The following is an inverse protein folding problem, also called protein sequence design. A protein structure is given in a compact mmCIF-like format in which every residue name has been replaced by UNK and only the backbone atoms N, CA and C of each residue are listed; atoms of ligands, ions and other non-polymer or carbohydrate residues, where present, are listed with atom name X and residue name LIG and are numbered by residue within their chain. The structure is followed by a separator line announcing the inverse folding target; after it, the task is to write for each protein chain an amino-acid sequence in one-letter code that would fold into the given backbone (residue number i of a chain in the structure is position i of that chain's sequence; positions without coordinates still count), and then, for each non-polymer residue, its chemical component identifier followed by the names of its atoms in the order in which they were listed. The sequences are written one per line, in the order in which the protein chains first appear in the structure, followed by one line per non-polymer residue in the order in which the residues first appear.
data_IF_913709308185
#
_entry.id   IF_913709308185
#
_cell.length_a   1.000
_cell.length_b   1.000
_cell.length_c   1.000
_cell.angle_alpha   90.00
_cell.angle_beta   90.00
_cell.angle_gamma   90.00
#
_symmetry.space_group_name_H-M   'P 1'
#
loop_
_entity.id
_entity.type
_entity.pdbx_description
1 polymer ?
#
# COMPACT_ATOMS: atom_id res chain seq x y z
N UNK A 1 0.96 22.98 -14.55
CA UNK A 1 1.95 21.91 -13.14
C UNK A 1 3.89 22.25 -13.60
N UNK A 2 4.23 22.24 -12.92
CA UNK A 2 5.91 22.63 -13.10
C UNK A 2 5.99 21.08 -12.23
N UNK A 3 6.38 19.70 -13.36
CA UNK A 3 6.70 18.67 -12.84
C UNK A 3 8.34 19.06 -13.07
N UNK A 4 9.44 18.19 -12.04
CA UNK A 4 10.66 18.08 -11.95
C UNK A 4 11.08 17.67 -13.60
N UNK A 5 12.18 18.63 -14.12
CA UNK A 5 13.03 17.82 -15.66
C UNK A 5 13.19 16.47 -15.56
N UNK A 6 14.05 16.08 -14.44
CA UNK A 6 14.60 14.54 -14.34
C UNK A 6 13.28 13.46 -14.45
N UNK A 7 12.01 13.91 -13.44
CA UNK A 7 10.99 13.27 -13.90
C UNK A 7 9.78 12.98 -15.44
N UNK A 8 10.22 14.25 -16.24
CA UNK A 8 9.46 14.79 -17.31
C UNK A 8 10.20 13.77 -18.22
N UNK A 9 11.41 14.22 -18.37
CA UNK A 9 12.39 13.37 -19.24
C UNK A 9 12.72 12.15 -18.79
N UNK A 10 12.66 11.50 -17.67
CA UNK A 10 12.67 9.73 -17.67
C UNK A 10 11.28 9.60 -18.07
N UNK A 11 10.00 9.82 -17.97
CA UNK A 11 9.06 9.39 -18.09
C UNK A 11 8.91 9.28 -19.79
N UNK A 12 9.28 10.11 -20.44
CA UNK A 12 9.10 10.82 -22.09
C UNK A 12 9.93 9.70 -22.34
N UNK A 13 11.29 8.86 -22.13
CA UNK A 13 12.41 8.21 -22.61
C UNK A 13 11.79 7.02 -22.47
N UNK A 14 10.78 6.68 -21.25
CA UNK A 14 10.22 5.45 -20.91
C UNK A 14 9.13 4.84 -21.54
N UNK A 15 7.97 5.92 -21.74
CA UNK A 15 6.82 5.60 -22.61
C UNK A 15 6.29 6.30 -23.43
N UNK A 16 7.45 6.59 -24.62
CA UNK A 16 7.16 7.81 -25.42
C UNK A 16 5.66 8.17 -25.49
N UNK A 17 4.75 8.60 -26.96
CA UNK A 17 3.76 9.02 -26.45
C UNK A 17 2.51 9.16 -25.63
N UNK A 18 2.56 7.75 -24.43
CA UNK A 18 2.24 7.34 -23.59
C UNK A 18 2.58 8.18 -22.49
N UNK A 19 3.42 8.99 -22.51
CA UNK A 19 4.17 9.93 -21.30
C UNK A 19 2.96 10.61 -21.02
N UNK A 20 2.35 11.58 -22.38
CA UNK A 20 1.67 12.63 -22.47
C UNK A 20 0.08 11.97 -21.35
N UNK A 21 -0.20 11.09 -21.24
CA UNK A 21 -1.71 9.89 -20.34
C UNK A 21 -1.13 10.53 -19.07
N UNK A 22 -0.04 9.99 -18.86
CA UNK A 22 0.58 9.54 -17.79
C UNK A 22 0.76 11.43 -17.22
N UNK A 23 1.19 12.51 -17.55
CA UNK A 23 0.75 13.68 -17.27
C UNK A 23 -0.50 13.97 -17.15
N UNK A 24 -1.00 13.76 -17.91
CA UNK A 24 -2.84 14.14 -17.57
C UNK A 24 -3.06 13.45 -16.00
N UNK A 25 -2.53 12.12 -16.11
CA UNK A 25 -3.43 11.41 -15.02
C UNK A 25 -2.64 12.39 -13.59
N UNK A 26 -1.54 13.48 -13.49
CA UNK A 26 -1.09 13.87 -12.44
C UNK A 26 -1.93 15.38 -11.85
N UNK A 27 -2.61 15.89 -13.09
CA UNK A 27 -3.12 16.91 -13.11
C UNK A 27 -4.98 16.34 -12.64
N UNK A 28 -5.12 14.96 -12.53
CA UNK A 28 -6.64 15.06 -12.65
C UNK A 28 -6.82 14.91 -10.77
N UNK A 29 -8.22 15.37 -10.69
CA UNK A 29 -8.71 15.06 -9.48
C UNK A 29 -8.80 14.07 -8.60
N UNK A 30 -8.31 13.69 -7.63
CA UNK A 30 -8.71 13.12 -7.06
C UNK A 30 -9.91 12.69 -6.22
N UNK A 31 -10.77 11.47 -6.46
CA UNK A 31 -11.25 11.00 -5.30
C UNK A 31 -11.04 10.38 -4.31
N UNK A 32 -12.19 11.07 -3.08
CA UNK A 32 -11.83 10.11 -1.99
C UNK A 32 -12.09 8.54 -2.00
N UNK A 33 -11.38 7.80 -1.28
CA UNK A 33 -11.66 6.44 -1.59
C UNK A 33 -11.65 5.93 0.05
N UNK A 34 -12.00 4.39 0.16
CA UNK A 34 -12.12 4.27 1.84
C UNK A 34 -12.21 2.89 1.48
N UNK A 35 -11.46 1.73 2.31
CA UNK A 35 -11.95 0.35 2.54
C UNK A 35 -12.86 -0.16 3.74
N UNK A 36 -14.00 -0.49 3.41
CA UNK A 36 -14.87 -1.19 4.82
C UNK A 36 -13.84 -2.23 5.18
N UNK A 37 -14.42 -2.07 6.85
CA UNK A 37 -13.06 -2.78 7.29
C UNK A 37 -14.01 -4.14 8.09
N UNK A 38 -13.79 -5.21 7.49
CA UNK A 38 -14.49 -6.49 7.68
C UNK A 38 -14.66 -7.06 9.44
N UNK A 39 -13.32 -6.81 9.57
CA UNK A 39 -13.10 -7.18 11.28
C UNK A 39 -13.88 -6.31 12.28
N UNK A 40 -14.85 -5.42 11.50
CA UNK A 40 -15.68 -4.60 12.45
C UNK A 40 -17.57 -4.03 11.91
N UNK A 41 -17.10 -4.56 10.55
CA UNK A 41 -18.62 -3.86 9.95
C UNK A 41 -18.64 -4.57 8.64
N UNK A 42 -19.63 -4.40 7.94
CA UNK A 42 -19.91 -4.71 6.43
C UNK A 42 -20.58 -3.82 5.59
N UNK A 43 -20.25 -3.89 4.27
CA UNK A 43 -20.66 -2.75 3.05
C UNK A 43 -21.79 -2.29 3.48
N UNK A 44 -22.48 -3.28 3.42
CA UNK A 44 -24.18 -2.39 3.22
C UNK A 44 -24.34 -1.62 4.43
N UNK A 45 -23.80 -1.58 5.69
CA UNK A 45 -23.72 -0.89 7.00
C UNK A 45 -22.92 0.68 6.84
N UNK A 46 -22.33 0.33 6.11
CA UNK A 46 -21.43 1.50 5.90
C UNK A 46 -21.67 2.10 4.82
N UNK A 47 -22.60 1.80 3.63
CA UNK A 47 -23.43 2.35 3.03
C UNK A 47 -24.08 2.99 2.86
N UNK A 48 -25.08 2.38 3.82
CA UNK A 48 -26.29 3.36 4.42
C UNK A 48 -25.82 3.82 5.10
N UNK A 49 -24.74 4.02 5.96
CA UNK A 49 -24.58 5.31 6.98
C UNK A 49 -23.96 6.56 6.56
N UNK A 50 -22.92 6.45 5.08
CA UNK A 50 -22.68 6.81 4.19
C UNK A 50 -23.88 7.99 3.07
N UNK A 51 -24.71 7.10 3.36
CA UNK A 51 -25.71 7.42 2.43
C UNK A 51 -26.62 8.24 3.47
N UNK A 52 -26.67 8.20 4.74
CA UNK A 52 -27.82 8.77 5.45
C UNK A 52 -26.84 10.09 5.91
N UNK A 53 -25.72 10.11 6.24
CA UNK A 53 -24.82 11.19 6.06
C UNK A 53 -24.33 12.50 4.19
N UNK A 54 -25.43 12.10 3.78
CA UNK A 54 -25.53 12.59 2.67
C UNK A 54 -24.32 12.62 1.16
N UNK A 55 -23.76 11.93 1.57
CA UNK A 55 -22.19 11.20 1.05
C UNK A 55 -22.78 10.11 -0.13
N UNK A 56 -22.57 10.47 -1.71
CA UNK A 56 -22.71 10.22 -2.45
C UNK A 56 -21.58 8.74 -2.69
N UNK A 57 -22.07 7.61 -3.25
CA UNK A 57 -20.66 6.83 -3.63
C UNK A 57 -20.63 5.62 -4.84
N UNK A 58 -19.47 5.35 -4.96
CA UNK A 58 -19.71 4.01 -6.24
C UNK A 58 -19.00 2.74 -5.38
N UNK A 59 -19.38 1.91 -5.36
CA UNK A 59 -18.81 0.66 -5.21
C UNK A 59 -17.93 0.14 -6.50
N UNK A 60 -16.40 -0.12 -6.64
CA UNK A 60 -15.35 -0.42 -7.03
C UNK A 60 -15.53 -1.90 -7.78
N UNK A 61 -15.83 -1.90 -9.30
CA UNK A 61 -15.84 -3.49 -9.88
C UNK A 61 -15.57 -4.47 -9.36
N UNK A 62 -14.07 -4.48 -8.79
CA UNK A 62 -13.66 -5.62 -8.07
C UNK A 62 -13.45 -6.05 -6.54
N UNK A 63 -14.04 -5.08 -6.25
CA UNK A 63 -14.46 -5.62 -4.69
C UNK A 63 -15.42 -4.40 -3.73
N UNK A 64 -16.40 -5.34 -3.22
CA UNK A 64 -17.17 -4.48 -2.34
C UNK A 64 -16.96 -3.53 -1.48
N UNK A 65 -15.70 -3.75 -0.65
CA UNK A 65 -15.32 -2.82 0.49
C UNK A 65 -14.40 -1.84 0.11
N UNK A 66 -14.22 -1.75 -1.35
CA UNK A 66 -13.30 -0.77 -2.11
C UNK A 66 -14.85 0.67 -2.46
N UNK A 67 -14.89 1.82 -1.93
CA UNK A 67 -15.95 2.76 -2.06
C UNK A 67 -15.53 4.18 -2.44
N UNK A 68 -15.43 4.72 -3.58
CA UNK A 68 -15.55 5.68 -4.29
C UNK A 68 -16.19 6.63 -3.81
N UNK A 69 -15.77 7.77 -3.21
CA UNK A 69 -16.86 8.81 -2.47
C UNK A 69 -17.32 10.25 -3.37
N UNK A 70 -18.27 10.13 -4.02
CA UNK A 70 -18.00 11.39 -5.48
C UNK A 70 -18.54 12.80 -5.24
N UNK A 71 -18.99 13.23 -3.72
CA UNK A 71 -19.12 14.36 -3.32
C UNK A 71 -18.27 14.48 -1.66
N UNK A 72 -17.24 13.85 -1.50
CA UNK A 72 -16.77 13.99 -0.24
C UNK A 72 -15.28 13.75 -0.28
N UNK A 73 -15.19 14.82 1.07
CA UNK A 73 -13.46 14.63 0.70
C UNK A 73 -12.60 13.77 1.90
N UNK A 74 -11.76 13.81 2.26
CA UNK A 74 -11.03 13.21 3.76
C UNK A 74 -11.59 13.66 5.13
N UNK A 75 -11.70 14.75 4.78
CA UNK A 75 -12.02 15.93 5.92
C UNK A 75 -13.51 15.64 6.37
N UNK A 76 -14.06 15.11 5.64
CA UNK A 76 -15.62 15.27 5.76
C UNK A 76 -15.88 13.52 6.21
N UNK A 77 -15.13 12.93 5.32
CA UNK A 77 -14.94 11.57 6.37
C UNK A 77 -14.00 11.09 7.47
N UNK A 78 -12.76 11.70 7.82
CA UNK A 78 -12.51 11.91 9.27
C UNK A 78 -13.20 12.27 10.45
N UNK A 79 -14.27 12.90 10.20
CA UNK A 79 -15.31 13.29 10.98
C UNK A 79 -16.31 12.35 11.36
N UNK A 80 -16.72 11.47 10.75
CA UNK A 80 -17.96 9.78 10.57
C UNK A 80 -17.18 9.25 11.94
N UNK A 81 -18.48 9.14 12.85
CA UNK A 81 -18.17 8.38 13.94
C UNK A 81 -17.17 6.49 13.45
N UNK A 82 -17.87 5.76 12.27
CA UNK A 82 -17.34 4.94 11.70
C UNK A 82 -15.54 5.05 11.24
N UNK A 83 -14.93 6.34 11.12
CA UNK A 83 -13.78 6.51 10.92
C UNK A 83 -13.09 6.36 12.30
N UNK A 84 -13.37 6.84 13.43
CA UNK A 84 -13.06 7.04 14.33
C UNK A 84 -12.88 5.73 15.13
N UNK A 85 -14.25 5.04 14.85
CA UNK A 85 -14.32 3.40 15.72
C UNK A 85 -13.58 2.59 14.82
N UNK A 86 -12.67 2.87 13.29
CA UNK A 86 -12.10 1.65 12.53
C UNK A 86 -13.02 0.89 12.08
N UNK A 87 -13.75 1.17 11.17
CA UNK A 87 -14.85 0.49 10.55
C UNK A 87 -14.72 0.64 9.61
N UNK A 88 -13.70 1.88 9.18
CA UNK A 88 -13.54 2.41 7.52
C UNK A 88 -12.33 2.74 7.85
N UNK A 89 -11.13 2.80 6.73
CA UNK A 89 -9.85 3.13 6.36
C UNK A 89 -9.58 3.78 5.15
N UNK A 90 -9.17 5.06 4.85
CA UNK A 90 -8.72 5.72 4.03
C UNK A 90 -7.68 5.44 3.28
N UNK A 91 -8.08 4.66 1.65
CA UNK A 91 -6.62 3.96 1.01
C UNK A 91 -6.72 4.09 -0.06
N UNK A 92 -6.12 4.93 -1.12
CA UNK A 92 -6.48 4.59 -2.63
C UNK A 92 -6.83 3.23 -2.90
N UNK A 93 -7.24 2.96 -4.69
CA UNK A 93 -7.90 2.12 -4.44
C UNK A 93 -6.76 0.88 -4.92
N UNK A 94 -5.27 1.82 -5.54
CA UNK A 94 -4.11 0.95 -6.05
C UNK A 94 -3.95 0.05 -5.03
N UNK A 95 -3.59 0.82 -3.90
CA UNK A 95 -2.93 0.38 -2.51
C UNK A 95 -3.45 -0.87 -2.17
N UNK A 96 -4.86 -1.05 -2.54
CA UNK A 96 -5.60 -1.67 -1.70
C UNK A 96 -5.62 -3.64 -2.88
N UNK A 97 -4.70 -3.30 -3.76
CA UNK A 97 -4.80 -4.44 -4.91
C UNK A 97 -3.75 -5.50 -4.15
N UNK A 98 -2.66 -5.02 -3.41
CA UNK A 98 -1.21 -6.03 -3.68
C UNK A 98 -2.24 -6.91 -2.39
N UNK A 99 -2.78 -6.43 -1.17
CA UNK A 99 -2.64 -7.71 -0.29
C UNK A 99 -4.17 -8.54 -0.66
N UNK A 100 -4.84 -8.02 -1.58
CA UNK A 100 -6.13 -8.97 -2.32
C UNK A 100 -5.07 -9.63 -3.46
N UNK A 101 -3.90 -9.61 -4.00
CA UNK A 101 -3.21 -10.44 -5.03
C UNK A 101 -2.36 -11.23 -3.79
N UNK A 102 -1.74 -10.67 -2.59
CA UNK A 102 -1.39 -11.71 -2.09
C UNK A 102 -2.00 -13.17 -1.53
N UNK A 103 -3.34 -13.25 -1.70
CA UNK A 103 -4.42 -13.80 -1.13
C UNK A 103 -4.31 -14.83 0.01
N UNK A 104 -3.61 -13.62 1.02
CA UNK A 104 -3.18 -14.39 2.37
C UNK A 104 -4.63 -15.53 3.24
N UNK A 105 -4.36 -16.51 3.56
CA UNK A 105 -5.14 -17.47 4.14
C UNK A 105 -5.24 -17.21 5.88
N UNK A 106 -6.43 -17.76 6.69
CA UNK A 106 -6.53 -18.21 7.65
C UNK A 106 -5.63 -18.89 8.15
N UNK A 107 -4.91 -18.42 9.70
CA UNK A 107 -3.61 -19.44 10.09
C UNK A 107 -2.60 -19.35 9.49
N UNK A 108 -1.62 -18.66 8.18
CA UNK A 108 -0.89 -18.11 8.22
C UNK A 108 0.03 -17.37 8.36
N UNK A 109 1.47 -17.58 8.16
CA UNK A 109 2.40 -16.36 8.97
C UNK A 109 2.71 -15.84 7.41
N UNK A 110 2.10 -14.27 7.72
CA UNK A 110 2.53 -13.42 7.25
C UNK A 110 3.61 -12.21 7.15
N UNK A 111 4.37 -11.97 6.38
CA UNK A 111 5.46 -10.80 6.78
C UNK A 111 5.18 -9.38 5.62
N UNK A 112 4.59 -8.36 6.20
CA UNK A 112 4.73 -7.17 5.85
C UNK A 112 5.60 -6.31 6.20
N UNK A 113 6.75 -6.11 4.67
CA UNK A 113 7.81 -5.89 5.06
C UNK A 113 8.50 -4.18 5.27
N UNK A 114 7.08 -3.27 5.02
CA UNK A 114 7.46 -1.64 4.90
C UNK A 114 5.89 -1.59 5.47
N UNK A 115 5.41 -2.04 6.64
CA UNK A 115 4.20 -2.00 6.85
C UNK A 115 3.84 -0.83 6.96
N UNK A 116 4.42 0.49 7.82
CA UNK A 116 3.59 1.78 7.94
C UNK A 116 3.17 2.28 6.68
N UNK A 117 1.82 2.87 7.13
CA UNK A 117 0.94 3.65 8.30
C UNK A 117 0.37 2.16 8.65
N UNK A 118 0.06 1.06 7.90
CA UNK A 118 -0.56 -0.04 8.28
C UNK A 118 -2.37 -0.67 7.60
N UNK A 119 -2.26 0.42 6.51
CA UNK A 119 -3.43 0.12 5.41
C UNK A 119 -3.69 -0.93 4.79
N UNK A 120 -2.52 -1.60 3.85
CA UNK A 120 -2.09 -3.01 3.93
C UNK A 120 -2.12 -4.23 4.40
N UNK A 121 -1.29 -3.82 5.80
CA UNK A 121 -1.42 -4.70 6.96
C UNK A 121 -2.83 -5.08 7.85
N UNK A 122 -3.23 -4.22 7.87
CA UNK A 122 -4.98 -4.27 8.73
C UNK A 122 -5.83 -4.69 7.52
N UNK A 123 -5.76 -4.72 5.95
CA UNK A 123 -6.37 -5.27 5.27
C UNK A 123 -6.50 -6.60 4.72
N UNK A 124 -5.01 -7.21 4.68
CA UNK A 124 -4.52 -8.29 5.29
C UNK A 124 -5.23 -9.15 6.47
N UNK A 125 -5.39 -8.76 8.03
CA UNK A 125 -6.12 -9.12 9.19
C UNK A 125 -7.72 -9.20 8.38
N UNK A 126 -8.25 -8.15 7.97
CA UNK A 126 -9.63 -7.67 7.23
C UNK A 126 -9.68 -9.70 6.78
N UNK A 127 -9.02 -9.57 5.48
CA UNK A 127 -9.03 -10.66 4.76
C UNK A 127 -8.82 -12.00 5.24
N UNK A 128 -8.03 -12.06 6.11
CA UNK A 128 -8.24 -13.25 6.88
C UNK A 128 -9.02 -13.35 8.08
N UNK A 129 -9.98 -12.52 8.26
CA UNK A 129 -10.61 -12.88 9.02
C UNK A 129 -10.07 -12.66 11.22
N UNK A 130 -9.24 -12.04 11.08
CA UNK A 130 -8.29 -11.88 11.80
C UNK A 130 -7.10 -12.96 12.27
N UNK A 131 -7.51 -14.27 11.21
CA UNK A 131 -6.74 -15.55 11.87
C UNK A 131 -5.15 -15.78 10.94
N UNK A 132 -4.57 -14.68 9.97
CA UNK A 132 -3.68 -14.89 9.64
C UNK A 132 -2.58 -14.26 11.24
N UNK A 133 -1.21 -14.63 11.50
CA UNK A 133 -0.20 -14.34 11.76
C UNK A 133 0.81 -13.52 11.12
N UNK A 134 0.40 -12.00 11.21
CA UNK A 134 1.09 -10.34 10.61
C UNK A 134 1.98 -10.67 11.45
N UNK A 135 3.62 -10.26 11.08
CA UNK A 135 4.85 -9.74 11.38
C UNK A 135 4.88 -8.34 10.63
N UNK A 136 4.50 -7.11 11.28
CA UNK A 136 4.60 -6.18 10.45
C UNK A 136 5.67 -5.22 10.58
N UNK A 137 6.70 -4.87 10.12
CA UNK A 137 8.27 -4.68 10.10
C UNK A 137 7.84 -2.56 9.32
N UNK A 138 8.65 -1.93 10.37
CA UNK A 138 9.11 -0.71 9.99
C UNK A 138 9.84 0.01 10.36
N UNK A 139 10.96 0.50 10.41
CA UNK A 139 12.50 1.11 10.27
C UNK A 139 12.14 2.52 11.59
N UNK A 140 11.22 3.16 10.97
CA UNK A 140 10.65 4.59 11.07
C UNK A 140 10.17 4.52 12.65
N UNK A 141 10.29 4.84 14.21
CA UNK A 141 9.80 4.93 15.01
C UNK A 141 8.58 5.65 14.80
N UNK A 142 8.88 6.69 14.59
CA UNK A 142 7.57 7.62 14.08
C UNK A 142 6.11 6.61 13.26
N UNK A 143 6.79 6.25 12.70
CA UNK A 143 5.66 5.44 11.25
C UNK A 143 5.44 4.49 12.04
N UNK A 144 6.12 3.46 12.65
CA UNK A 144 6.07 2.51 13.78
C UNK A 144 5.06 3.12 14.53
N UNK A 145 4.87 3.94 15.55
CA UNK A 145 3.87 4.21 16.47
C UNK A 145 2.29 4.70 15.79
N UNK A 146 3.01 4.80 14.07
CA UNK A 146 1.35 5.06 13.51
C UNK A 146 0.39 3.80 12.91
N UNK A 147 1.62 2.99 12.81
CA UNK A 147 0.93 1.83 12.55
C UNK A 147 0.35 0.98 13.15
N UNK A 148 1.43 0.90 14.95
CA UNK A 148 0.11 0.14 15.98
C UNK A 148 -0.63 1.44 16.28
N UNK A 149 -1.14 2.48 16.42
CA UNK A 149 -2.33 3.14 15.98
C UNK A 149 -3.31 2.43 15.60
N UNK A 150 -3.04 2.73 14.16
CA UNK A 150 -3.90 1.96 13.05
C UNK A 150 -4.23 0.42 13.25
N UNK A 151 -3.59 -0.07 13.49
CA UNK A 151 -4.00 -1.44 13.99
C UNK A 151 -4.74 -1.72 14.95
N UNK A 152 -4.33 -0.86 16.03
CA UNK A 152 -5.47 -1.26 17.45
C UNK A 152 -6.86 -0.43 16.81
N UNK A 153 -7.10 0.96 16.41
CA UNK A 153 -8.14 1.38 15.86
C UNK A 153 -8.71 0.43 14.63
N UNK A 154 -8.16 -0.63 13.93
CA UNK A 154 -8.57 -1.08 12.89
C UNK A 154 -9.33 -2.01 13.81
N UNK A 155 -8.79 -2.48 15.22
CA UNK A 155 -9.33 -4.09 15.56
C UNK A 155 -8.57 -4.91 15.27
N UNK A 156 -7.19 -5.52 14.23
CA UNK A 156 -6.97 -6.14 13.75
C UNK A 156 -6.01 -6.55 15.09
N UNK A 157 -6.13 -8.37 14.93
CA UNK A 157 -5.48 -9.32 15.90
C UNK A 157 -4.30 -9.78 15.43
N UNK A 158 -3.65 -10.31 16.22
CA UNK A 158 -2.23 -11.08 15.61
C UNK A 158 -1.17 -10.69 14.70
N UNK A 159 -1.62 -9.22 15.33
CA UNK A 159 -0.08 -8.50 14.67
C UNK A 159 0.89 -8.18 15.41
N UNK A 160 2.18 -8.50 15.21
CA UNK A 160 3.20 -7.94 15.91
C UNK A 160 4.09 -6.83 15.02
N UNK A 161 3.99 -6.01 15.96
CA UNK A 161 5.30 -4.76 14.82
C UNK A 161 6.43 -4.75 15.57
N UNK A 162 7.48 -4.97 14.66
CA UNK A 162 8.52 -5.01 14.70
C UNK A 162 9.46 -3.63 13.99
N UNK A 163 9.44 -2.85 15.33
CA UNK A 163 10.43 -1.49 14.54
C UNK A 163 11.60 -1.75 14.51
N UNK A 164 12.32 -2.30 13.42
CA UNK A 164 13.47 -2.55 12.57
C UNK A 164 13.13 -2.93 11.26
N UNK A 165 14.69 -2.24 10.45
CA UNK A 165 14.91 -2.67 9.32
C UNK A 165 14.54 -4.04 8.90
N UNK A 166 13.58 -4.66 7.93
CA UNK A 166 13.15 -5.87 7.52
C UNK A 166 14.20 -6.91 7.02
N UNK A 167 15.59 -6.37 6.50
CA UNK A 167 16.56 -6.46 6.43
C UNK A 167 17.43 -7.25 7.30
N UNK A 168 17.14 -6.93 8.26
CA UNK A 168 17.76 -6.86 9.96
C UNK A 168 16.60 -8.51 10.33
N UNK A 169 15.36 -8.66 9.87
CA UNK A 169 14.93 -10.11 10.59
C UNK A 169 16.29 -11.26 10.25
N UNK A 170 15.95 -12.01 11.14
CA UNK A 170 17.12 -13.25 11.32
C UNK A 170 16.74 -13.86 10.05
N UNK A 171 17.75 -15.04 9.23
CA UNK A 171 17.47 -15.56 8.63
C UNK A 171 16.87 -16.89 8.78
N UNK A 172 16.41 -17.35 10.33
CA UNK A 172 15.22 -18.23 10.40
C UNK A 172 14.07 -18.49 10.53
N UNK A 173 13.67 -16.89 10.14
CA UNK A 173 12.18 -16.62 9.83
C UNK A 173 12.08 -17.36 8.43
N UNK A 174 10.95 -17.96 8.67
CA UNK A 174 10.07 -18.38 7.37
C UNK A 174 8.31 -18.30 7.60
N UNK A 175 8.10 -17.29 6.03
CA UNK A 175 6.68 -16.99 5.95
C UNK A 175 6.14 -17.79 4.82
N UNK A 176 4.87 -17.88 5.08
CA UNK A 176 4.07 -17.99 3.72
C UNK A 176 3.83 -17.42 2.89
N UNK A 177 3.41 -15.85 3.81
CA UNK A 177 2.88 -15.06 2.65
C UNK A 177 3.83 -13.68 2.71
N UNK A 178 4.40 -13.03 1.80
CA UNK A 178 5.21 -11.54 1.73
C UNK A 178 4.76 -10.91 1.18
N UNK A 179 4.39 -9.89 2.14
CA UNK A 179 3.85 -8.26 1.09
C UNK A 179 5.40 -7.52 1.26
N UNK A 180 6.19 -7.51 0.23
CA UNK A 180 6.92 -5.95 -0.08
C UNK A 180 6.31 -4.61 -1.03
N UNK A 181 5.56 -4.05 -0.21
CA UNK A 181 5.52 -2.63 -0.80
C UNK A 181 6.20 -1.53 -0.56
N UNK A 182 7.24 -2.14 -1.25
CA UNK A 182 8.25 -1.65 -1.56
C UNK A 182 8.72 -0.12 -1.22
N UNK A 183 9.41 0.84 0.19
CA UNK A 183 9.87 1.98 -0.50
C UNK A 183 10.63 2.26 -1.54
N UNK A 184 9.52 3.45 -2.69
CA UNK A 184 10.15 3.95 -3.70
C UNK A 184 10.07 5.52 -3.82
N UNK A 185 10.38 5.95 -4.67
CA UNK A 185 10.25 7.58 -5.49
C UNK A 185 8.89 8.08 -5.08
N UNK A 186 8.07 7.03 -5.23
CA UNK A 186 6.15 7.79 -5.38
C UNK A 186 6.40 8.62 -6.56
N UNK A 187 6.51 8.54 -7.72
CA UNK A 187 6.69 8.99 -8.97
C UNK A 187 5.14 8.82 -9.48
N UNK A 188 4.65 7.68 -8.53
CA UNK A 188 3.00 7.56 -9.39
C UNK A 188 2.05 8.36 -8.64
N UNK A 189 2.69 9.12 -7.28
CA UNK A 189 1.88 9.80 -6.34
C UNK A 189 2.01 11.05 -6.84
N UNK A 190 2.52 11.36 -7.25
CA UNK A 190 2.64 12.78 -8.43
C UNK A 190 1.50 13.85 -8.44
N UNK A 191 0.88 14.79 -7.83
CA UNK A 191 -0.11 15.69 -8.03
C UNK A 191 0.38 17.11 -8.14
N UNK A 192 -0.62 17.90 -8.60
CA UNK A 192 -0.19 19.62 -8.55
C UNK A 192 0.34 20.34 -7.51
N UNK A 193 1.27 20.67 -7.89
CA UNK A 193 2.09 21.20 -6.52
C UNK A 193 2.79 20.47 -6.04
N UNK A 194 2.84 19.31 -6.00
CA UNK A 194 3.80 18.33 -4.98
C UNK A 194 5.29 18.52 -6.01
N UNK A 195 6.03 18.81 -5.04
CA UNK A 195 7.63 19.47 -4.75
C UNK A 195 8.73 18.12 -4.84
N UNK A 196 8.17 16.63 -5.44
CA UNK A 196 8.90 15.49 -5.30
C UNK A 196 10.09 15.86 -5.42
N UNK A 197 11.68 15.74 -4.89
CA UNK A 197 12.82 15.72 -5.19
C UNK A 197 13.39 14.64 -6.05
N UNK A 198 12.65 14.73 -7.39
CA UNK A 198 13.32 13.45 -8.50
C UNK A 198 14.59 13.64 -8.98
N UNK A 199 15.80 12.65 -8.84
CA UNK A 199 16.79 12.61 -9.11
C UNK A 199 17.31 11.43 -9.61
N UNK A 200 18.54 11.36 -10.24
CA UNK A 200 18.79 10.21 -10.68
C UNK A 200 19.62 9.45 -9.08
N UNK A 201 20.08 10.33 -8.21
CA UNK A 201 21.05 9.57 -7.15
C UNK A 201 20.05 9.04 -6.43
N UNK A 202 19.23 9.73 -6.69
CA UNK A 202 17.87 9.09 -5.21
C UNK A 202 17.17 8.33 -5.75
N UNK A 203 17.05 7.94 -6.92
CA UNK A 203 16.41 6.56 -7.75
C UNK A 203 17.35 5.24 -7.77
N UNK A 204 18.73 5.91 -8.06
CA UNK A 204 19.56 4.59 -8.04
C UNK A 204 19.86 4.25 -6.51
N UNK A 205 19.71 5.19 -5.44
CA UNK A 205 19.23 4.59 -3.93
C UNK A 205 18.37 3.81 -4.02
N UNK A 206 17.45 3.83 -3.76
CA UNK A 206 16.25 3.72 -4.03
C UNK A 206 15.75 1.85 -4.62
N UNK A 207 16.48 2.27 -6.04
CA UNK A 207 16.32 0.68 -6.71
C UNK A 207 17.39 -0.39 -5.72
N UNK A 208 18.56 0.48 -5.18
CA UNK A 208 19.43 -0.74 -4.62
C UNK A 208 18.92 -1.01 -3.24
N UNK A 209 18.15 -0.29 -2.19
CA UNK A 209 17.32 -0.69 -1.74
C UNK A 209 16.23 -2.01 -1.85
N UNK A 210 15.52 -1.68 -2.53
CA UNK A 210 14.80 -2.74 -3.09
C UNK A 210 14.72 -3.98 -3.59
N UNK A 211 16.01 -3.84 -4.47
CA UNK A 211 16.94 -5.22 -4.89
C UNK A 211 17.29 -5.74 -3.49
N UNK A 212 17.70 -5.22 -2.35
CA UNK A 212 18.31 -5.61 -1.68
C UNK A 212 17.32 -6.16 0.13
N UNK A 213 16.10 -5.25 -0.51
CA UNK A 213 14.67 -6.03 0.44
C UNK A 213 13.86 -7.07 -0.37
N UNK A 214 14.10 -6.89 -1.47
CA UNK A 214 13.60 -8.43 -2.42
C UNK A 214 14.30 -9.84 -2.25
N UNK A 215 15.64 -9.61 -2.37
CA UNK A 215 16.63 -10.71 -1.87
C UNK A 215 16.45 -11.50 -0.39
N UNK A 216 15.81 -10.49 0.56
CA UNK A 216 15.37 -10.70 1.84
C UNK A 216 14.31 -11.38 2.19
N UNK A 217 13.64 -10.52 1.28
CA UNK A 217 11.94 -11.58 1.26
C UNK A 217 11.77 -13.05 0.41
N UNK A 218 12.70 -12.92 -0.13
CA UNK A 218 13.07 -14.48 -1.28
C UNK A 218 13.56 -15.54 -0.40
N UNK A 219 14.48 -14.73 0.34
CA UNK A 219 15.36 -15.80 1.59
C UNK A 219 14.43 -16.33 3.03
N UNK A 220 13.53 -15.17 2.98
CA UNK A 220 12.31 -15.50 4.26
C UNK A 220 10.69 -16.07 3.68
N UNK A 221 10.97 -16.65 2.28
CA UNK A 221 9.88 -16.68 1.75
C UNK A 221 9.76 -18.48 1.85
N UNK A 222 8.94 -19.44 2.46
CA UNK A 222 8.72 -20.42 2.41
C UNK A 222 9.11 -21.20 1.02
N UNK A 223 9.27 -22.02 0.62
CA UNK A 223 9.28 -23.15 -1.14
C UNK A 223 7.62 -23.12 -1.08
N UNK A 224 7.42 -22.99 -2.39
CA UNK A 224 6.12 -22.72 -2.82
C UNK A 224 5.22 -21.99 -2.26
N UNK A 225 5.63 -20.85 -1.80
CA UNK A 225 4.68 -19.95 -1.53
C UNK A 225 4.75 -18.36 -2.12
N UNK A 226 4.01 -17.74 -1.66
CA UNK A 226 3.68 -16.29 -2.78
C UNK A 226 4.13 -15.13 -1.62
N UNK A 227 5.33 -14.48 -3.21
CA UNK A 227 5.54 -13.16 -2.69
C UNK A 227 4.83 -12.12 -4.01
N UNK A 228 4.37 -10.81 -2.71
CA UNK A 228 3.85 -9.52 -3.35
C UNK A 228 4.69 -8.82 -3.44
N UNK A 229 5.43 -8.06 -5.09
CA UNK A 229 5.80 -6.94 -4.88
C UNK A 229 4.87 -5.86 -5.23
N UNK A 230 4.97 -4.81 -4.49
CA UNK A 230 4.62 -3.13 -5.29
C UNK A 230 5.14 -2.03 -4.99
N UNK A 231 5.41 -1.29 -5.86
CA UNK A 231 5.50 -0.02 -5.66
C UNK A 231 4.68 1.06 -5.97
N UNK A 232 4.55 2.37 -5.38
CA UNK A 232 3.76 3.33 -5.79
C UNK A 232 4.41 4.29 -6.84
N UNK A 233 5.42 3.67 -7.78
CA UNK A 233 6.14 4.36 -8.65
C UNK A 233 5.87 3.88 -10.16
N UNK A 234 6.02 4.54 -11.07
CA UNK A 234 6.01 4.86 -12.73
C UNK A 234 7.26 4.36 -13.05
N UNK A 235 8.32 4.33 -12.44
CA UNK A 235 9.34 3.56 -13.08
C UNK A 235 9.62 2.30 -13.30
N UNK A 236 10.39 2.28 -14.93
CA UNK A 236 10.56 0.39 -14.83
C UNK A 236 11.87 0.07 -13.74
N UNK A 237 12.82 1.70 -13.65
CA UNK A 237 13.81 0.76 -12.45
C UNK A 237 13.29 0.54 -11.28
N UNK A 238 12.06 1.06 -10.88
CA UNK A 238 11.70 0.25 -9.34
C UNK A 238 10.80 -0.76 -9.70
N UNK A 239 10.73 -1.43 -10.54
CA UNK A 239 8.99 -2.58 -10.97
C UNK A 239 10.02 -3.42 -11.37
N UNK A 240 9.64 -3.49 -12.63
CA UNK A 240 10.31 -4.78 -13.50
C UNK A 240 11.35 -4.86 -13.43
N UNK A 241 12.65 -4.17 -13.24
CA UNK A 241 13.94 -4.00 -13.48
C UNK A 241 14.18 -4.32 -12.49
N UNK A 242 13.78 -4.42 -11.38
CA UNK A 242 13.84 -4.77 -9.42
C UNK A 242 13.26 -6.44 -9.24
N UNK A 243 12.39 -6.75 -10.13
CA UNK A 243 12.07 -8.12 -10.25
C UNK A 243 12.64 -8.39 -11.36
N UNK A 244 13.03 -8.49 -12.35
CA UNK A 244 14.02 -8.70 -13.13
C UNK A 244 15.23 -9.22 -13.15
N UNK A 245 15.96 -8.46 -11.90
CA UNK A 245 17.61 -8.72 -11.04
C UNK A 245 17.32 -9.50 -10.00
N UNK A 246 16.03 -10.24 -10.04
CA UNK A 246 15.95 -11.74 -8.98
C UNK A 246 15.97 -12.42 -9.35
N UNK A 247 15.06 -12.45 -11.21
CA UNK A 247 14.87 -13.52 -11.30
C UNK A 247 16.20 -14.50 -12.37
N UNK A 248 17.28 -13.03 -12.42
CA UNK A 248 18.63 -14.00 -12.70
C UNK A 248 19.20 -14.77 -11.61
N UNK A 249 19.16 -14.81 -10.39
CA UNK A 249 19.61 -15.62 -9.52
C UNK A 249 19.42 -16.58 -9.03
#
# INVERSE_FOLDING_TARGET
MEISAFLSEKLSAQYGDEAARIFAGFSSQRLTTLRVNRLKTDADTVRRALADAGIEMQTAAWSEDALILLNAKEDTVSALPMFENGEIYMQSLSSMIPPIVLGAKPDENVLDMAAAPGGKTTQIAALTGGRAMITACERNKMRADRLRYNIERQGAPRVTVMNMDARQLDDLFAFDRILLDAPCSGSGTVTEGSHGQFSKDYLDRTVKMQKTLLDKAIRLLKPEHELVYSTCSVFRDENEEVIASALKK
#
